data_IF_081549129803
#
_entry.id   IF_081549129803
#
_cell.length_a   1.000
_cell.length_b   1.000
_cell.length_c   1.000
_cell.angle_alpha   90.00
_cell.angle_beta   90.00
_cell.angle_gamma   90.00
#
_symmetry.space_group_name_H-M   'P 1'
#
loop_
_entity.id
_entity.type
_entity.pdbx_description
1 polymer ?
#
# COMPACT_ATOMS: atom_id res chain seq x y z
N UNK A 1 -66.53 -0.60 53.99
CA UNK A 1 -66.37 0.41 53.38
C UNK A 1 -64.96 0.23 53.90
N UNK A 2 -63.56 0.01 53.35
CA UNK A 2 -62.42 0.24 53.66
C UNK A 2 -61.25 -0.24 52.06
N UNK A 3 -61.57 0.34 51.57
CA UNK A 3 -60.66 -0.04 50.09
C UNK A 3 -59.21 0.39 50.24
N UNK A 4 -58.24 -0.25 49.28
CA UNK A 4 -57.02 1.18 49.18
C UNK A 4 -55.86 0.45 49.93
N UNK A 5 -54.80 0.19 49.56
CA UNK A 5 -54.12 0.12 47.55
C UNK A 5 -53.10 -0.58 47.75
N UNK A 6 -52.65 -1.55 47.00
CA UNK A 6 -51.37 -2.34 46.14
C UNK A 6 -50.57 -1.59 45.84
N UNK A 7 -49.37 -0.71 46.25
CA UNK A 7 -48.34 0.07 45.17
C UNK A 7 -47.58 -1.73 44.39
N UNK A 8 -48.02 -1.77 43.16
CA UNK A 8 -46.91 -2.47 42.16
C UNK A 8 -45.84 -1.45 41.87
N UNK A 9 -44.45 -1.47 42.20
CA UNK A 9 -43.08 -0.54 41.83
C UNK A 9 -42.84 -1.56 40.53
N UNK A 10 -43.08 -0.29 39.03
CA UNK A 10 -42.55 -1.39 38.04
C UNK A 10 -41.32 -1.26 37.84
N UNK A 11 -40.37 -2.40 37.72
CA UNK A 11 -38.73 -1.49 37.68
C UNK A 11 -38.79 -0.96 36.22
N UNK A 12 -38.27 -0.04 35.55
CA UNK A 12 -37.92 0.21 34.30
C UNK A 12 -36.06 -0.38 33.97
N UNK A 13 -36.04 -1.69 33.59
CA UNK A 13 -35.08 -2.02 33.34
C UNK A 13 -34.45 -1.20 31.66
N UNK A 14 -34.00 -0.47 32.20
CA UNK A 14 -33.15 0.19 30.52
C UNK A 14 -31.68 -0.60 30.40
N UNK A 15 -32.08 -1.22 29.77
CA UNK A 15 -31.33 -1.69 28.32
C UNK A 15 -30.43 -0.97 28.26
N UNK A 16 -29.11 -0.94 28.76
CA UNK A 16 -28.48 0.06 27.89
C UNK A 16 -27.58 -1.44 26.71
N UNK A 17 -28.33 -0.55 25.44
CA UNK A 17 -26.97 -1.56 24.03
C UNK A 17 -25.93 -0.70 24.11
N UNK A 18 -24.92 -1.42 24.36
CA UNK A 18 -23.97 -0.94 23.77
C UNK A 18 -22.84 -0.92 22.98
N UNK A 19 -23.46 0.64 22.55
CA UNK A 19 -23.00 1.14 20.98
C UNK A 19 -21.28 0.53 21.08
N UNK A 20 -21.20 -0.73 20.26
CA UNK A 20 -19.71 -0.89 19.83
C UNK A 20 -19.13 0.32 19.17
N UNK A 21 -17.70 0.97 19.33
CA UNK A 21 -17.56 1.80 18.26
C UNK A 21 -17.37 1.05 16.86
N UNK A 22 -17.88 1.45 15.64
CA UNK A 22 -17.55 0.97 14.19
C UNK A 22 -15.92 1.63 14.35
N UNK A 23 -14.94 0.27 14.27
CA UNK A 23 -13.98 0.40 13.43
C UNK A 23 -14.02 1.45 12.37
N UNK A 24 -13.59 3.12 12.51
CA UNK A 24 -13.62 3.92 11.14
C UNK A 24 -12.68 3.48 10.29
N UNK A 25 -12.91 2.59 9.45
CA UNK A 25 -11.84 2.38 8.66
C UNK A 25 -11.16 4.21 7.51
N UNK A 26 -9.79 3.68 7.67
CA UNK A 26 -8.76 5.21 7.60
C UNK A 26 -9.52 5.61 6.49
N UNK A 27 -10.02 6.62 6.33
CA UNK A 27 -10.67 7.65 5.20
C UNK A 27 -9.08 8.04 4.19
N UNK A 28 -9.01 6.91 3.56
CA UNK A 28 -7.71 6.90 2.01
C UNK A 28 -8.55 8.05 1.77
N UNK A 29 -7.29 9.00 1.55
CA UNK A 29 -7.76 9.97 0.30
C UNK A 29 -7.39 9.77 -1.24
N UNK A 30 -8.56 10.17 -2.34
CA UNK A 30 -8.22 9.97 -3.52
C UNK A 30 -6.88 10.62 -4.16
N UNK A 31 -5.92 10.42 -4.14
CA UNK A 31 -5.16 11.47 -4.83
C UNK A 31 -4.21 11.19 -6.18
N UNK A 32 -3.50 12.05 -7.06
CA UNK A 32 -1.83 11.49 -7.52
C UNK A 32 -0.60 12.12 -6.81
N UNK A 33 -0.09 11.32 -6.72
CA UNK A 33 1.36 11.76 -6.50
C UNK A 33 2.51 11.63 -7.45
N UNK A 34 3.17 12.72 -7.56
CA UNK A 34 4.61 13.01 -8.67
C UNK A 34 5.85 12.32 -7.96
N UNK A 35 6.68 11.92 -8.41
CA UNK A 35 7.75 11.80 -7.59
C UNK A 35 9.35 11.90 -8.50
N UNK A 36 10.16 12.67 -8.26
CA UNK A 36 11.27 12.56 -9.08
C UNK A 36 12.16 11.44 -8.41
N UNK A 37 12.73 10.56 -9.31
CA UNK A 37 13.62 9.27 -8.82
C UNK A 37 15.04 10.08 -9.01
N UNK A 38 16.04 9.44 -8.25
CA UNK A 38 17.20 9.39 -8.01
C UNK A 38 17.77 8.48 -7.56
N UNK A 39 19.23 7.89 -7.99
CA UNK A 39 19.93 6.92 -7.24
C UNK A 39 20.50 7.61 -5.78
N UNK A 40 20.74 6.89 -4.94
CA UNK A 40 21.02 6.87 -3.57
C UNK A 40 22.00 6.35 -3.42
N UNK A 41 22.21 4.90 -3.42
CA UNK A 41 23.53 3.67 -3.63
C UNK A 41 23.48 2.61 -4.62
N UNK A 42 24.63 2.16 -4.97
CA UNK A 42 24.98 1.58 -5.68
C UNK A 42 26.02 1.25 -5.11
N UNK A 43 26.31 -0.52 -5.20
CA UNK A 43 27.28 -1.36 -4.83
C UNK A 43 27.67 -1.17 -6.05
N UNK A 44 29.38 -1.80 -6.21
CA UNK A 44 30.68 -1.90 -7.17
C UNK A 44 29.99 -3.12 -7.78
N UNK A 45 29.23 -4.56 -7.26
CA UNK A 45 28.71 -5.04 -7.90
C UNK A 45 27.32 -5.10 -8.84
N UNK A 46 26.79 -3.99 -8.43
CA UNK A 46 25.79 -3.38 -9.13
C UNK A 46 26.29 -3.23 -11.12
N UNK A 47 27.40 -2.70 -10.85
CA UNK A 47 27.87 -1.58 -12.04
C UNK A 47 27.07 -0.57 -12.44
N UNK A 48 26.04 0.30 -11.50
CA UNK A 48 24.95 0.84 -11.57
C UNK A 48 26.22 1.89 -11.58
N UNK A 49 26.25 3.05 -12.46
CA UNK A 49 27.18 4.38 -12.38
C UNK A 49 25.66 5.88 -11.85
N UNK A 50 24.46 4.77 -12.47
CA UNK A 50 23.44 6.60 -12.56
C UNK A 50 22.02 5.96 -12.06
N UNK A 51 21.00 6.44 -11.87
CA UNK A 51 19.91 6.19 -12.08
C UNK A 51 19.06 7.51 -12.06
N UNK A 52 18.30 8.26 -12.88
CA UNK A 52 16.96 8.86 -12.84
C UNK A 52 15.92 8.62 -13.06
N UNK A 53 14.95 9.11 -13.33
CA UNK A 53 13.33 8.44 -12.91
C UNK A 53 12.37 9.35 -12.90
N UNK A 54 10.99 8.82 -12.93
CA UNK A 54 10.02 9.71 -12.71
C UNK A 54 8.81 8.30 -11.96
N UNK A 55 8.24 8.71 -10.89
CA UNK A 55 7.29 7.70 -10.60
C UNK A 55 5.98 8.35 -10.43
N UNK A 56 4.70 7.99 -11.08
CA UNK A 56 2.99 8.67 -10.88
C UNK A 56 2.11 7.34 -10.18
N UNK A 57 1.63 7.71 -9.37
CA UNK A 57 0.88 7.17 -8.41
C UNK A 57 -0.27 8.06 -8.16
N UNK A 58 -1.42 7.04 -8.61
CA UNK A 58 -2.83 7.58 -8.87
C UNK A 58 -3.91 6.68 -7.96
N UNK A 59 -3.91 7.21 -6.50
CA UNK A 59 -5.19 6.29 -5.85
C UNK A 59 -6.56 6.60 -6.43
N UNK A 60 -7.27 6.06 -6.56
CA UNK A 60 -8.72 6.61 -6.53
C UNK A 60 -9.53 5.24 -6.06
N UNK A 61 -11.25 5.70 -5.63
CA UNK A 61 -12.47 5.08 -5.21
C UNK A 61 -12.60 5.35 -3.73
N UNK A 62 -13.41 4.40 -3.00
CA UNK A 62 -14.02 4.34 -1.85
C UNK A 62 -14.15 3.57 -0.63
N UNK A 63 -14.50 2.94 0.11
CA UNK A 63 -15.21 1.82 0.68
C UNK A 63 -16.08 1.19 -0.04
N UNK A 64 -17.00 1.98 -0.39
CA UNK A 64 -18.04 1.30 -1.27
C UNK A 64 -17.98 0.69 -2.43
N UNK A 65 -17.27 1.76 -3.27
CA UNK A 65 -16.88 1.10 -4.87
C UNK A 65 -15.34 0.37 -5.22
N UNK A 66 -14.75 -0.06 -3.54
CA UNK A 66 -13.53 -0.54 -4.45
C UNK A 66 -12.53 0.69 -4.50
N UNK A 67 -10.88 0.09 -4.42
CA UNK A 67 -9.99 0.77 -4.94
C UNK A 67 -9.23 0.45 -5.93
N UNK A 68 -8.71 1.71 -6.84
CA UNK A 68 -8.09 1.70 -8.11
C UNK A 68 -6.71 2.28 -7.78
N UNK A 69 -5.76 1.33 -7.85
CA UNK A 69 -4.21 2.37 -8.29
C UNK A 69 -4.00 2.52 -9.72
N UNK A 70 -3.39 3.43 -9.98
CA UNK A 70 -2.51 3.35 -11.21
C UNK A 70 -0.99 3.86 -10.99
N UNK A 71 -0.12 2.96 -11.19
CA UNK A 71 1.41 3.67 -11.29
C UNK A 71 2.07 2.83 -12.62
N UNK A 72 2.85 4.34 -12.49
CA UNK A 72 3.93 4.15 -13.88
C UNK A 72 5.50 4.67 -13.16
N UNK A 73 6.32 3.55 -13.68
CA UNK A 73 7.37 4.18 -13.01
C UNK A 73 8.62 3.62 -13.83
N UNK A 74 8.80 5.16 -14.04
CA UNK A 74 10.28 5.07 -15.56
C UNK A 74 11.30 5.59 -14.75
N UNK A 75 12.13 4.49 -15.07
CA UNK A 75 13.83 4.71 -14.65
C UNK A 75 14.94 4.19 -16.21
N UNK A 76 15.74 5.61 -16.46
CA UNK A 76 16.69 5.19 -16.61
C UNK A 76 18.02 5.00 -15.75
N UNK A 77 18.62 3.91 -16.16
CA UNK A 77 19.27 3.21 -15.55
C UNK A 77 20.89 3.46 -16.19
N UNK A 78 22.04 4.16 -15.79
CA UNK A 78 23.36 4.14 -16.61
C UNK A 78 24.04 2.87 -15.63
N UNK A 79 24.88 2.66 -16.67
CA UNK A 79 26.19 1.67 -16.30
C UNK A 79 27.75 1.99 -16.99
N UNK A 80 28.58 1.56 -16.68
CA UNK A 80 29.66 2.09 -17.95
C UNK A 80 29.50 1.68 -19.22
N UNK A 81 29.06 0.76 -19.55
CA UNK A 81 28.63 0.32 -20.75
C UNK A 81 27.63 0.73 -21.61
N UNK A 82 26.44 0.88 -21.01
CA UNK A 82 24.84 0.79 -21.35
C UNK A 82 24.20 1.52 -21.01
N UNK A 83 23.14 2.39 -21.26
CA UNK A 83 22.16 3.25 -20.77
C UNK A 83 21.00 2.77 -21.73
N UNK A 84 19.66 1.70 -20.38
CA UNK A 84 18.75 0.92 -20.32
C UNK A 84 17.73 1.99 -19.66
N UNK A 85 16.23 2.31 -21.05
CA UNK A 85 15.29 3.17 -20.51
C UNK A 85 14.31 1.59 -19.67
N UNK A 86 13.46 1.39 -18.91
CA UNK A 86 12.88 0.76 -18.37
C UNK A 86 11.36 2.03 -18.15
N UNK A 87 10.09 1.42 -18.86
CA UNK A 87 8.69 1.66 -18.04
C UNK A 87 7.72 1.01 -17.57
N UNK A 88 7.52 1.14 -16.01
CA UNK A 88 6.50 0.04 -15.98
C UNK A 88 5.13 0.95 -15.60
N UNK A 89 4.33 0.20 -16.37
CA UNK A 89 2.53 0.68 -16.12
C UNK A 89 2.21 -0.34 -15.26
N UNK A 90 1.65 0.08 -14.41
CA UNK A 90 0.61 -1.15 -13.37
C UNK A 90 -0.60 -0.50 -13.23
N UNK A 91 -1.53 -1.57 -13.33
CA UNK A 91 -3.39 -0.94 -13.13
C UNK A 91 -3.78 -1.96 -12.01
N UNK A 92 -3.97 -1.42 -10.86
CA UNK A 92 -4.93 -2.97 -9.92
C UNK A 92 -6.07 -2.28 -9.47
N UNK A 93 -7.17 -3.12 -9.08
CA UNK A 93 -8.19 -2.85 -8.82
C UNK A 93 -8.36 -3.96 -7.24
N UNK A 94 -8.92 -3.68 -6.27
CA UNK A 94 -9.56 -4.23 -5.10
C UNK A 94 -10.78 -3.94 -4.61
N UNK A 95 -11.71 -4.76 -4.83
CA UNK A 95 -13.24 -4.40 -4.44
C UNK A 95 -12.65 -4.54 -2.80
N UNK A 96 -14.32 -3.40 -2.35
CA UNK A 96 -15.15 -2.96 -1.08
C UNK A 96 -14.57 -3.79 -0.17
N UNK A 97 -14.66 -5.01 -0.22
CA UNK A 97 -14.65 -6.34 0.79
C UNK A 97 -13.29 -6.54 1.03
N UNK A 98 -11.97 -6.60 0.08
CA UNK A 98 -11.10 -7.28 -0.01
C UNK A 98 -11.22 -8.38 -0.75
N UNK A 99 -11.82 -9.04 -0.85
CA UNK A 99 -12.09 -10.67 -1.84
C UNK A 99 -11.19 -10.69 -3.06
N UNK A 100 -11.22 -9.81 -3.63
CA UNK A 100 -10.58 -10.33 -5.38
C UNK A 100 -9.70 -8.45 -5.78
N UNK A 101 -8.90 -9.33 -6.33
CA UNK A 101 -7.50 -7.98 -6.71
C UNK A 101 -7.92 -8.45 -7.97
N UNK A 102 -7.82 -7.42 -8.99
CA UNK A 102 -7.40 -7.52 -10.32
C UNK A 102 -6.04 -6.74 -10.58
N UNK A 103 -5.13 -7.32 -11.29
CA UNK A 103 -4.29 -6.40 -11.86
C UNK A 103 -3.33 -6.63 -13.25
N UNK A 104 -2.62 -5.57 -13.81
CA UNK A 104 -1.96 -5.55 -15.15
C UNK A 104 -1.06 -4.56 -14.87
N UNK A 105 -0.03 -5.31 -15.19
CA UNK A 105 2.00 -4.93 -15.31
C UNK A 105 2.19 -4.95 -16.66
N UNK A 106 2.64 -3.87 -17.65
CA UNK A 106 3.40 -3.69 -18.76
C UNK A 106 4.79 -2.81 -18.14
N UNK A 107 5.71 -4.18 -18.59
CA UNK A 107 7.12 -3.43 -18.72
C UNK A 107 7.39 -3.45 -19.75
N UNK A 108 8.12 -2.48 -20.36
CA UNK A 108 9.15 -2.13 -21.12
C UNK A 108 10.20 -1.57 -21.24
N UNK A 109 10.90 -2.34 -22.16
CA UNK A 109 12.44 -1.85 -22.21
C UNK A 109 13.00 -0.81 -23.19
N UNK A 110 13.45 0.01 -23.39
CA UNK A 110 13.73 0.68 -24.45
C UNK A 110 12.18 0.99 -24.96
N UNK A 111 11.36 1.45 -24.72
CA UNK A 111 10.27 1.64 -25.62
C UNK A 111 9.59 0.61 -26.24
N UNK A 112 10.13 -0.92 -25.89
CA UNK A 112 9.57 -2.21 -26.84
C UNK A 112 8.92 -2.81 -25.65
N UNK A 113 7.47 -3.56 -25.91
CA UNK A 113 7.15 -4.40 -24.66
C UNK A 113 8.00 -5.61 -24.45
N UNK A 114 8.41 -5.79 -23.11
CA UNK A 114 9.21 -6.85 -22.63
C UNK A 114 8.33 -8.09 -21.97
N UNK A 115 7.23 -7.02 -21.39
CA UNK A 115 6.77 -8.55 -20.25
C UNK A 115 4.90 -7.82 -20.10
N UNK A 116 4.45 -8.71 -20.13
CA UNK A 116 2.68 -8.07 -19.42
C UNK A 116 2.20 -9.78 -18.76
N UNK A 117 2.08 -8.76 -17.74
CA UNK A 117 1.76 -9.96 -16.46
C UNK A 117 0.44 -9.06 -16.15
N UNK A 118 -0.54 -10.11 -16.40
CA UNK A 118 -2.16 -9.92 -15.93
C UNK A 118 -2.67 -10.59 -15.29
N UNK A 119 -3.81 -10.59 -14.52
CA UNK A 119 -3.95 -11.64 -13.61
C UNK A 119 -5.43 -11.32 -12.45
N UNK A 120 -5.87 -12.14 -11.71
CA UNK A 120 -7.25 -11.60 -11.15
C UNK A 120 -6.91 -12.69 -9.72
N UNK A 121 -6.78 -12.25 -8.25
CA UNK A 121 -6.24 -13.08 -7.29
C UNK A 121 -7.68 -13.03 -6.69
N UNK A 122 -8.20 -14.07 -6.25
CA UNK A 122 -9.43 -14.39 -5.27
C UNK A 122 -9.43 -15.22 -4.29
N UNK A 123 -9.72 -14.56 -2.69
CA UNK A 123 -9.47 -14.66 -1.34
C UNK A 123 -10.51 -16.06 -1.39
N UNK A 124 -10.11 -17.24 -1.06
CA UNK A 124 -11.36 -18.62 -0.86
C UNK A 124 -10.92 -18.95 0.19
N UNK A 125 -11.91 -20.10 1.10
CA UNK A 125 -11.63 -20.24 2.27
C UNK A 125 -10.68 -21.18 2.48
N UNK A 126 -9.64 -21.34 2.12
CA UNK A 126 -8.71 -22.41 2.00
C UNK A 126 -7.49 -21.77 1.54
N UNK A 127 -7.16 -20.27 0.40
CA UNK A 127 -6.38 -19.98 0.62
C UNK A 127 -6.30 -18.62 -0.21
N UNK A 128 -5.58 -18.16 -1.38
CA UNK A 128 -5.85 -17.24 -2.83
C UNK A 128 -5.42 -17.87 -3.74
N UNK A 129 -6.68 -17.86 -4.20
CA UNK A 129 -6.67 -18.16 -5.65
C UNK A 129 -5.95 -17.37 -6.84
N UNK A 130 -5.00 -18.18 -7.36
CA UNK A 130 -4.83 -16.90 -8.47
C UNK A 130 -5.16 -17.50 -9.73
N UNK A 131 -5.49 -16.52 -10.85
CA UNK A 131 -5.36 -17.10 -12.15
C UNK A 131 -5.01 -16.31 -13.04
N UNK A 132 -4.45 -15.70 -13.60
CA UNK A 132 -3.22 -15.50 -14.74
C UNK A 132 -3.68 -15.84 -15.75
N UNK A 133 -4.01 -14.43 -16.69
CA UNK A 133 -4.25 -14.42 -18.17
C UNK A 133 -2.90 -13.80 -19.16
N UNK A 134 -2.10 -13.54 -18.49
CA UNK A 134 -1.20 -13.17 -19.51
C UNK A 134 0.34 -13.16 -18.62
N UNK A 135 1.70 -13.70 -18.79
CA UNK A 135 1.94 -13.70 -20.41
C UNK A 135 0.75 -14.85 -20.90
N UNK A 136 0.88 -16.37 -19.77
CA UNK A 136 0.31 -17.11 -20.26
C UNK A 136 -0.21 -17.63 -19.24
N UNK A 137 -1.76 -18.59 -19.67
CA UNK A 137 -2.56 -18.56 -18.84
C UNK A 137 -2.33 -19.69 -17.81
N UNK A 138 -2.35 -19.62 -16.36
CA UNK A 138 -2.23 -20.53 -15.40
C UNK A 138 -2.99 -20.55 -14.37
N UNK A 139 -3.00 -21.06 -13.20
CA UNK A 139 -3.91 -20.74 -12.19
C UNK A 139 -3.13 -21.04 -10.60
N UNK A 140 -2.73 -20.13 -9.73
CA UNK A 140 -1.79 -21.21 -8.61
C UNK A 140 -3.06 -20.49 -7.35
N UNK A 141 -2.72 -21.28 -6.56
CA UNK A 141 -3.41 -21.72 -5.02
C UNK A 141 -2.06 -21.45 -3.96
N UNK A 142 -1.97 -20.23 -3.53
CA UNK A 142 -1.50 -19.52 -2.40
C UNK A 142 -1.36 -19.39 -1.06
N UNK A 143 -1.13 -19.33 -0.50
CA UNK A 143 -1.34 -19.28 1.36
C UNK A 143 -2.50 -17.59 1.12
N UNK A 144 -3.33 -17.80 1.92
CA UNK A 144 -4.24 -17.03 2.54
C UNK A 144 -3.28 -15.71 3.01
N UNK A 145 -3.68 -14.40 2.49
CA UNK A 145 -3.13 -13.31 2.50
C UNK A 145 -4.13 -12.24 2.66
N UNK A 146 -3.51 -10.86 2.48
CA UNK A 146 -4.39 -9.35 2.10
C UNK A 146 -3.49 -9.02 1.06
N UNK A 147 -3.91 -8.00 0.27
CA UNK A 147 -3.70 -7.13 -0.79
C UNK A 147 -3.58 -5.63 -0.30
N UNK A 148 -2.76 -4.93 -1.49
CA UNK A 148 -2.15 -3.74 -1.59
C UNK A 148 -2.77 -2.70 -0.26
N UNK A 149 -4.35 -2.59 -0.68
CA UNK A 149 -4.97 -1.04 0.18
C UNK A 149 -5.49 -1.78 0.98
N UNK A 150 -5.41 -3.23 1.81
CA UNK A 150 -5.93 -3.85 2.98
C UNK A 150 -5.06 -3.50 3.93
N UNK A 151 -3.23 -4.10 3.49
CA UNK A 151 -2.27 -3.74 4.17
C UNK A 151 -2.16 -2.26 4.57
N UNK A 152 -2.14 -1.59 3.93
CA UNK A 152 -2.11 -0.02 3.49
C UNK A 152 -3.42 0.67 4.92
N UNK A 153 -4.43 -0.16 5.27
CA UNK A 153 -5.26 0.02 6.75
C UNK A 153 -5.17 -0.24 7.68
N UNK A 154 -4.59 -1.70 7.61
CA UNK A 154 -3.91 -2.41 8.68
C UNK A 154 -2.73 -1.54 9.69
N UNK A 155 -1.73 -1.11 7.99
CA UNK A 155 -0.45 -0.15 8.87
C UNK A 155 -1.08 0.85 9.79
N UNK A 156 -1.96 1.77 8.81
CA UNK A 156 -2.11 3.27 9.44
C UNK A 156 -2.80 3.09 10.82
N UNK A 157 -4.03 1.81 10.59
CA UNK A 157 -4.60 1.34 11.95
C UNK A 157 -3.93 1.00 13.33
N UNK A 158 -3.04 0.18 12.77
CA UNK A 158 -1.99 -0.01 13.85
C UNK A 158 -0.80 0.85 14.33
N UNK A 159 -0.38 1.78 13.31
CA UNK A 159 0.32 3.18 13.69
C UNK A 159 -0.61 4.02 14.81
N UNK A 160 -2.04 4.37 14.60
CA UNK A 160 -2.71 5.12 15.10
C UNK A 160 -3.35 4.26 17.00
N UNK A 161 -2.64 2.94 17.18
CA UNK A 161 -2.82 2.16 17.80
C UNK A 161 -1.63 2.23 18.49
N UNK A 162 -0.56 2.81 18.26
CA UNK A 162 1.22 2.63 18.93
C UNK A 162 1.48 1.42 19.03
N UNK A 163 1.22 0.62 17.74
CA UNK A 163 1.61 -0.96 17.31
C UNK A 163 2.74 0.00 16.41
N UNK A 164 4.16 -0.74 16.55
CA UNK A 164 5.61 -0.32 16.37
C UNK A 164 6.33 -1.31 15.65
N UNK A 165 5.65 -2.43 15.72
CA UNK A 165 6.29 -3.56 14.88
C UNK A 165 5.34 -4.57 14.88
N UNK A 166 5.72 -4.93 13.51
CA UNK A 166 4.58 -6.36 13.26
C UNK A 166 5.27 -6.78 12.07
N UNK A 167 4.22 -8.07 12.12
CA UNK A 167 4.65 -9.03 10.91
C UNK A 167 3.50 -9.54 9.89
N UNK A 168 3.17 -9.23 8.92
CA UNK A 168 2.07 -9.78 7.93
C UNK A 168 2.75 -10.39 6.63
N UNK A 169 1.48 -10.88 6.01
CA UNK A 169 1.92 -11.62 4.46
C UNK A 169 1.19 -10.39 3.13
N UNK A 170 1.32 -10.52 2.32
CA UNK A 170 1.60 -9.69 1.13
C UNK A 170 1.04 -10.38 0.20
N UNK A 171 -0.09 -10.16 -1.13
CA UNK A 171 -0.13 -10.22 -1.89
C UNK A 171 -0.17 -8.87 -3.30
N UNK A 172 0.38 -8.00 -3.83
CA UNK A 172 0.67 -7.49 -4.51
C UNK A 172 0.45 -7.37 -6.13
N UNK A 173 0.56 -8.64 -6.60
CA UNK A 173 0.55 -8.95 -7.96
C UNK A 173 2.12 -8.76 -8.73
N UNK A 174 2.92 -8.13 -8.11
CA UNK A 174 4.19 -7.80 -8.48
C UNK A 174 5.25 -9.17 -9.32
N UNK A 175 5.76 -8.70 -9.47
CA UNK A 175 6.92 -9.53 -10.81
C UNK A 175 6.32 -10.55 -11.70
N UNK A 176 5.80 -11.72 -11.13
CA UNK A 176 5.21 -12.83 -12.05
C UNK A 176 3.96 -13.33 -11.72
N UNK A 177 3.33 -12.25 -10.23
CA UNK A 177 1.90 -12.39 -10.01
C UNK A 177 1.95 -14.14 -8.70
N UNK A 178 2.80 -14.69 -8.49
CA UNK A 178 2.90 -16.17 -8.07
C UNK A 178 3.45 -16.41 -6.81
N UNK A 179 4.31 -15.24 -6.36
CA UNK A 179 4.15 -15.60 -4.53
C UNK A 179 3.40 -14.49 -3.67
N UNK A 180 3.08 -14.95 -2.82
CA UNK A 180 3.23 -14.15 -1.31
C UNK A 180 3.91 -13.60 -0.62
N UNK A 181 4.43 -12.63 -0.56
CA UNK A 181 5.65 -11.90 0.19
C UNK A 181 5.06 -11.88 1.89
N UNK A 182 5.95 -12.10 2.55
CA UNK A 182 6.37 -11.68 4.20
C UNK A 182 6.86 -10.54 4.29
N UNK A 183 5.58 -9.67 4.90
CA UNK A 183 6.66 -8.39 5.49
C UNK A 183 6.51 -7.99 6.37
N UNK A 184 7.84 -7.43 7.28
CA UNK A 184 8.01 -6.68 8.57
C UNK A 184 7.69 -4.72 8.51
N UNK A 185 7.13 -4.78 9.15
CA UNK A 185 6.70 -3.38 8.95
C UNK A 185 7.36 -3.13 11.09
N UNK A 186 8.11 -1.55 10.84
CA UNK A 186 8.13 -1.28 11.68
C UNK A 186 7.70 0.58 11.42
N UNK A 187 7.02 0.88 12.35
CA UNK A 187 6.74 2.59 12.55
C UNK A 187 7.21 2.98 13.36
N UNK A 188 8.08 3.99 12.80
CA UNK A 188 8.72 5.33 14.03
C UNK A 188 7.77 6.24 14.85
N UNK A 189 8.15 6.89 15.58
CA UNK A 189 7.11 7.96 16.65
C UNK A 189 6.28 8.44 15.61
N UNK A 190 5.23 9.21 15.70
CA UNK A 190 4.52 10.26 15.38
C UNK A 190 5.73 11.20 15.14
N UNK A 191 5.67 12.26 14.23
CA UNK A 191 6.58 13.20 14.13
C UNK A 191 6.18 14.68 13.58
N UNK A 192 6.09 15.76 13.90
CA UNK A 192 5.48 16.58 13.35
C UNK A 192 5.98 17.47 12.20
N UNK A 193 5.55 18.28 11.17
CA UNK A 193 5.75 18.55 10.22
C UNK A 193 7.11 19.38 10.37
N UNK A 194 8.54 19.11 9.60
CA UNK A 194 9.64 19.74 9.87
C UNK A 194 9.30 21.05 8.30
N UNK A 195 9.78 22.20 9.01
CA UNK A 195 9.64 23.48 8.15
C UNK A 195 11.09 22.87 7.37
N UNK A 196 12.16 22.80 7.28
CA UNK A 196 12.59 22.42 6.20
C UNK A 196 12.96 21.33 5.56
N UNK A 197 11.27 20.52 5.33
CA UNK A 197 11.04 19.48 4.27
C UNK A 197 11.16 20.19 2.80
N UNK A 198 12.23 19.19 1.88
CA UNK A 198 12.13 19.50 0.66
C UNK A 198 10.95 19.51 -0.04
N UNK A 199 10.18 18.56 0.59
CA UNK A 199 8.96 18.25 -0.55
C UNK A 199 7.90 19.25 0.27
N UNK A 200 8.10 20.37 1.20
CA UNK A 200 6.44 20.81 1.45
C UNK A 200 6.01 21.69 0.40
N UNK A 201 6.57 22.50 -0.73
CA UNK A 201 6.13 23.33 -1.68
C UNK A 201 5.14 21.91 -2.42
N UNK A 202 5.08 21.12 -2.49
CA UNK A 202 4.50 19.88 -3.04
C UNK A 202 3.57 19.30 -2.26
N UNK A 203 3.58 19.62 -0.95
CA UNK A 203 2.37 18.97 -0.31
C UNK A 203 0.94 19.41 0.03
N UNK A 204 0.51 20.16 -0.80
CA UNK A 204 -0.87 21.05 -0.91
C UNK A 204 -0.99 21.41 0.37
N UNK A 205 -2.09 20.96 0.63
CA UNK A 205 -2.73 21.29 2.16
C UNK A 205 -1.93 20.27 3.50
N UNK A 206 -1.22 19.29 2.97
CA UNK A 206 -1.03 18.68 3.84
C UNK A 206 1.05 18.62 4.71
N UNK A 207 1.62 20.09 4.16
CA UNK A 207 2.50 21.00 4.46
C UNK A 207 3.09 20.85 6.46
N UNK A 208 1.35 20.81 6.95
CA UNK A 208 2.13 21.24 8.41
C UNK A 208 1.34 19.49 8.94
N UNK A 209 0.98 18.57 8.03
CA UNK A 209 0.24 17.66 9.02
C UNK A 209 1.35 16.45 9.78
N UNK A 210 0.87 15.77 10.59
CA UNK A 210 2.04 14.71 11.07
C UNK A 210 2.04 13.90 10.57
N UNK A 211 3.20 12.87 10.53
CA UNK A 211 3.52 11.60 9.52
C UNK A 211 3.80 11.03 10.67
N UNK A 212 3.80 9.55 10.15
CA UNK A 212 4.50 8.77 10.60
C UNK A 212 6.05 8.16 10.19
N UNK A 213 7.34 8.35 10.59
CA UNK A 213 8.65 7.61 9.62
C UNK A 213 7.89 5.29 9.71
N UNK A 214 7.87 5.18 8.23
CA UNK A 214 7.53 3.87 8.16
C UNK A 214 8.87 3.09 7.24
N UNK A 215 8.92 2.14 7.76
CA UNK A 215 9.71 0.72 6.82
C UNK A 215 9.35 -0.31 6.94
N UNK A 216 9.20 -0.81 5.66
CA UNK A 216 9.02 -2.44 5.44
C UNK A 216 9.96 -3.38 4.71
N UNK A 217 10.26 -4.33 5.23
CA UNK A 217 11.09 -5.60 4.53
C UNK A 217 10.25 -6.34 4.35
N UNK A 218 10.72 -6.94 2.49
CA UNK A 218 10.00 -8.03 1.95
C UNK A 218 10.77 -9.19 2.15
N UNK A 219 10.14 -10.49 2.33
CA UNK A 219 10.78 -11.50 2.50
C UNK A 219 10.39 -12.56 1.44
N UNK A 220 10.68 -13.58 0.54
CA UNK A 220 10.42 -14.53 0.10
C UNK A 220 10.98 -16.05 0.41
N UNK A 221 9.86 -16.59 1.52
CA UNK A 221 10.16 -17.43 2.55
C UNK A 221 10.13 -18.86 1.67
N UNK A 222 10.06 -18.94 0.78
CA UNK A 222 10.15 -20.43 -0.37
C UNK A 222 11.86 -20.95 -0.16
N UNK A 223 12.36 -19.70 -0.34
CA UNK A 223 13.42 -20.28 0.16
C UNK A 223 14.30 -20.31 1.34
N UNK A 224 14.29 -21.51 2.28
CA UNK A 224 14.93 -21.50 3.57
C UNK A 224 16.65 -21.85 3.94
N UNK A 225 17.12 -21.92 3.07
CA UNK A 225 18.94 -21.80 2.80
C UNK A 225 19.28 -20.45 3.24
N UNK A 226 20.31 -20.60 4.21
CA UNK A 226 21.41 -19.64 4.68
C UNK A 226 20.49 -18.10 6.01
N UNK A 227 21.33 -16.98 5.54
CA UNK A 227 20.78 -15.72 6.18
C UNK A 227 20.00 -15.09 5.65
N UNK A 228 18.68 -15.53 6.12
CA UNK A 228 17.39 -14.25 5.37
C UNK A 228 17.61 -12.90 5.33
N UNK A 229 17.92 -12.63 4.18
CA UNK A 229 17.86 -11.09 3.86
C UNK A 229 16.45 -10.72 2.99
N UNK A 230 16.06 -9.32 3.20
CA UNK A 230 14.94 -8.90 2.16
C UNK A 230 15.40 -9.08 1.26
N UNK A 231 14.72 -9.16 -0.12
CA UNK A 231 14.32 -8.99 -1.39
C UNK A 231 14.68 -7.55 -1.48
N UNK A 232 13.99 -6.44 -0.89
CA UNK A 232 13.18 -5.50 -0.82
C UNK A 232 12.74 -4.43 0.23
N UNK A 233 13.50 -3.49 0.41
CA UNK A 233 12.98 -2.83 1.48
C UNK A 233 12.67 -1.54 1.17
N UNK A 234 11.12 -0.55 1.63
CA UNK A 234 11.03 0.91 1.22
C UNK A 234 11.20 0.96 2.92
N UNK A 235 11.29 2.64 3.12
CA UNK A 235 11.44 3.47 3.87
C UNK A 235 10.44 5.11 2.88
N UNK A 236 9.60 5.17 3.99
CA UNK A 236 8.46 6.26 3.91
C UNK A 236 8.23 7.36 4.76
N UNK A 237 7.97 8.62 4.82
CA UNK A 237 6.72 9.47 5.42
C UNK A 237 5.40 8.88 5.32
N UNK A 238 4.59 8.53 6.24
CA UNK A 238 3.62 7.66 5.69
C UNK A 238 2.28 9.50 6.39
N UNK A 239 0.89 9.77 5.96
CA UNK A 239 0.39 10.57 6.36
C UNK A 239 -1.26 9.51 6.83
N UNK A 240 -1.68 10.42 7.24
CA UNK A 240 -3.25 9.41 8.19
C UNK A 240 -4.11 9.14 6.83
N UNK A 241 -3.74 9.72 6.21
CA UNK A 241 -4.56 9.55 4.80
C UNK A 241 -4.34 8.94 3.55
N UNK A 242 -3.18 8.07 3.96
CA UNK A 242 -2.56 7.06 3.15
C UNK A 242 -1.81 7.70 2.19
N UNK A 243 -1.46 8.77 2.25
CA UNK A 243 -0.57 9.51 1.34
C UNK A 243 1.03 9.40 2.11
N UNK A 244 1.92 8.69 1.00
CA UNK A 244 3.20 8.55 1.20
C UNK A 244 4.25 9.56 0.51
N UNK A 245 5.57 10.21 1.23
CA UNK A 245 6.26 10.66 0.55
C UNK A 245 8.31 10.26 1.16
N UNK A 246 8.96 10.73 0.63
CA UNK A 246 10.71 10.87 1.34
C UNK A 246 10.44 9.25 1.17
N UNK A 247 10.37 8.80 -0.26
CA UNK A 247 11.11 7.29 -0.51
C UNK A 247 12.09 7.27 -0.47
N UNK A 248 12.47 5.65 -0.11
CA UNK A 248 14.36 5.18 0.13
C UNK A 248 13.46 3.76 -0.71
N UNK A 249 13.87 3.07 -1.36
CA UNK A 249 13.79 1.89 -1.95
C UNK A 249 15.14 1.18 -2.59
N UNK A 250 15.27 0.14 -1.40
CA UNK A 250 16.28 -0.50 -1.51
C UNK A 250 16.14 -1.70 -2.04
N UNK A 251 17.43 -2.61 -2.91
CA UNK A 251 16.90 -3.16 -3.80
C UNK A 251 18.16 -4.47 -3.55
N UNK A 252 19.03 -4.12 -2.34
CA UNK A 252 20.42 -4.93 -2.06
C UNK A 252 21.40 -3.93 -2.55
N UNK A 253 21.42 -4.46 -3.87
CA UNK A 253 22.58 -3.97 -4.58
C UNK A 253 23.09 -2.40 -4.75
N UNK A 254 21.87 -1.92 -5.00
CA UNK A 254 21.56 -0.33 -5.07
C UNK A 254 20.44 -0.06 -4.41
N UNK A 255 20.11 0.85 -4.34
CA UNK A 255 19.03 2.14 -3.67
C UNK A 255 18.52 3.57 -4.28
N UNK A 256 17.45 4.28 -4.43
CA UNK A 256 17.31 5.09 -5.15
C UNK A 256 15.52 6.02 -4.00
N UNK A 257 16.02 6.90 -4.18
CA UNK A 257 15.29 8.02 -3.30
C UNK A 257 13.82 8.38 -4.52
N UNK A 258 12.72 8.48 -4.07
CA UNK A 258 11.80 9.06 -4.75
C UNK A 258 10.99 10.30 -3.90
N UNK A 259 11.12 11.66 -4.25
CA UNK A 259 11.12 12.78 -3.09
C UNK A 259 9.94 13.13 -4.42
N UNK A 260 8.50 13.63 -3.44
CA UNK A 260 7.59 14.19 -4.09
C UNK A 260 7.92 15.45 -4.61
N UNK A 261 7.46 15.68 -5.67
CA UNK A 261 7.52 16.81 -6.17
C UNK A 261 5.98 17.73 -6.63
N UNK A 262 5.24 16.43 -7.24
CA UNK A 262 3.34 17.08 -7.26
C UNK A 262 2.75 16.51 -6.62
N UNK A 263 1.47 16.80 -5.36
CA UNK A 263 0.87 16.27 -4.85
C UNK A 263 -1.02 16.65 -5.50
N UNK A 264 -1.76 16.00 -6.52
CA UNK A 264 -3.11 16.40 -6.92
C UNK A 264 -3.59 15.52 -5.77
N UNK A 265 -4.90 16.42 -4.82
CA UNK A 265 -5.94 16.04 -4.10
C UNK A 265 -7.01 15.44 -4.91
N UNK A 266 -8.05 14.96 -5.23
CA UNK A 266 -9.07 13.96 -5.69
C UNK A 266 -9.96 14.68 -4.65
N UNK A 267 -11.33 15.13 -5.10
CA UNK A 267 -12.55 15.33 -4.47
C UNK A 267 -13.08 13.89 -3.88
N UNK A 268 -13.34 13.82 -2.10
CA UNK A 268 -13.56 12.37 -2.21
C UNK A 268 -14.50 12.04 -2.70
N UNK A 269 -14.62 10.78 -2.38
CA UNK A 269 -16.14 9.76 -2.70
C UNK A 269 -16.75 9.71 -2.07
N UNK A 270 -18.36 9.67 -2.79
CA UNK A 270 -19.78 9.86 -1.92
C UNK A 270 -19.45 9.16 -0.50
N UNK A 271 -20.15 9.47 0.14
CA UNK A 271 -20.36 8.95 1.77
C UNK A 271 -21.35 7.53 1.14
N UNK A 272 -20.38 6.39 1.34
CA UNK A 272 -21.43 5.17 1.12
C UNK A 272 -22.80 4.96 1.77
N UNK A 273 -23.91 4.89 0.87
CA UNK A 273 -25.14 4.47 1.59
C UNK A 273 -25.25 3.43 2.71
N UNK A 274 -26.04 4.25 3.78
CA UNK A 274 -26.25 3.13 5.25
C UNK A 274 -26.75 1.80 4.15
N UNK A 275 -25.74 0.77 4.98
CA UNK A 275 -26.80 -0.52 4.42
C UNK A 275 -27.88 -0.71 5.58
N UNK A 276 -28.79 -1.44 4.62
CA UNK A 276 -30.35 -1.72 4.73
C UNK A 276 -29.94 -3.17 6.01
#
# INVERSE_FOLDING_TARGET
>A
MRLTRLFLSAALLSAAIPMTPALAVPALQAHRAVYDLTLNKASDRSGITGISGRMVYEFNGSPCEGYTVKFRFVTQIVTSENTRLTDQQTTTFEDAEGKTFSFVTKSFVDQNLDKEVKGMATREPKGLKVNIDKPEKNTLELAATQFPTQHLVELIGKAEKGENFYQTNLFDGSEDANKVMTTTVVVGKRADADKADPEAPALAKLATDKYWPVDIAYFDDTDKSGEEVPEYRISFKLHENGITRDLVMDYGDFSMTGKLVNLSLFDQAKPCPASK
#
